data_IF_429017208344
#
_entry.id   IF_429017208344
#
_cell.length_a   1.000
_cell.length_b   1.000
_cell.length_c   1.000
_cell.angle_alpha   90.00
_cell.angle_beta   90.00
_cell.angle_gamma   90.00
#
_symmetry.space_group_name_H-M   'P 1'
#
loop_
_entity.id
_entity.type
_entity.pdbx_description
1 polymer ?
#
# COMPACT_ATOMS: atom_id res chain seq x y z
N UNK A 1 -33.80 8.09 13.77
CA UNK A 1 -32.34 9.16 13.96
C UNK A 1 -32.03 10.09 12.29
N UNK A 2 -32.25 10.81 12.50
CA UNK A 2 -32.33 12.19 11.24
C UNK A 2 -30.91 11.91 10.47
N UNK A 3 -30.83 12.18 9.26
CA UNK A 3 -29.95 11.63 8.34
C UNK A 3 -28.90 13.14 8.59
N UNK A 4 -29.26 13.96 8.68
CA UNK A 4 -28.16 14.77 9.34
C UNK A 4 -27.48 14.67 10.52
N UNK A 5 -28.26 14.22 11.77
CA UNK A 5 -27.66 14.08 12.90
C UNK A 5 -26.49 12.63 12.57
N UNK A 6 -26.79 11.61 12.14
CA UNK A 6 -26.26 10.29 11.39
C UNK A 6 -24.59 11.38 10.68
N UNK A 7 -24.85 12.03 9.93
CA UNK A 7 -23.98 12.94 8.75
C UNK A 7 -22.89 13.76 10.00
N UNK A 8 -23.48 14.63 10.79
CA UNK A 8 -22.81 15.24 12.28
C UNK A 8 -22.00 13.83 12.64
N UNK A 9 -22.46 12.71 13.03
CA UNK A 9 -22.17 12.01 14.06
C UNK A 9 -20.65 11.62 13.53
N UNK A 10 -20.84 11.09 12.37
CA UNK A 10 -19.26 10.74 11.11
C UNK A 10 -18.57 11.84 11.02
N UNK A 11 -18.81 12.72 10.63
CA UNK A 11 -18.09 13.83 10.69
C UNK A 11 -17.03 14.05 12.28
N UNK A 12 -18.03 13.98 12.71
CA UNK A 12 -17.29 14.12 14.54
C UNK A 12 -16.39 13.23 15.01
N UNK A 13 -16.51 11.66 14.56
CA UNK A 13 -15.68 10.30 14.28
C UNK A 13 -14.89 10.14 14.08
N UNK A 14 -14.88 10.80 12.30
CA UNK A 14 -13.69 10.84 11.72
C UNK A 14 -12.59 12.25 11.92
N UNK A 15 -13.18 13.34 12.93
CA UNK A 15 -12.61 14.07 13.49
C UNK A 15 -11.56 13.41 14.78
N UNK A 16 -12.26 12.36 15.38
CA UNK A 16 -11.90 12.11 16.37
C UNK A 16 -10.67 10.72 15.80
N UNK A 17 -11.26 9.82 15.01
CA UNK A 17 -10.02 8.90 14.05
C UNK A 17 -9.08 10.08 13.53
N UNK A 18 -9.08 10.78 12.92
CA UNK A 18 -7.74 11.72 12.88
C UNK A 18 -6.81 12.37 13.66
N UNK A 19 -7.43 12.31 14.79
CA UNK A 19 -6.66 13.02 16.08
C UNK A 19 -6.08 11.88 16.76
N UNK A 20 -6.35 10.55 16.50
CA UNK A 20 -6.32 9.78 16.80
C UNK A 20 -5.11 8.94 16.73
N UNK A 21 -5.08 9.05 15.19
CA UNK A 21 -3.86 8.63 14.11
C UNK A 21 -2.48 9.18 14.60
N UNK A 22 -1.27 8.77 14.53
CA UNK A 22 -0.44 9.03 15.19
C UNK A 22 0.32 9.41 13.77
N UNK A 23 0.89 10.53 13.33
CA UNK A 23 2.16 10.79 12.22
C UNK A 23 2.91 10.11 12.79
N UNK A 24 3.31 9.34 11.34
CA UNK A 24 4.68 8.19 11.88
C UNK A 24 6.15 9.18 11.66
N UNK A 25 7.00 8.63 12.28
CA UNK A 25 8.45 9.61 12.09
C UNK A 25 8.90 9.00 11.14
N UNK A 26 10.14 9.90 10.66
CA UNK A 26 10.55 9.13 9.44
C UNK A 26 11.47 7.63 9.15
N UNK A 27 12.08 7.83 10.47
CA UNK A 27 12.54 6.16 10.56
C UNK A 27 11.47 5.17 10.33
N UNK A 28 10.58 5.38 11.26
CA UNK A 28 9.03 4.18 11.03
C UNK A 28 8.88 4.13 9.28
N UNK A 29 8.62 4.79 8.94
CA UNK A 29 8.49 5.65 7.15
C UNK A 29 9.11 5.07 6.69
N UNK A 30 10.77 4.68 6.47
CA UNK A 30 12.07 4.11 5.87
C UNK A 30 11.79 2.74 5.88
N UNK A 31 11.44 2.50 7.69
CA UNK A 31 11.44 1.12 7.81
C UNK A 31 10.20 0.05 6.74
N UNK A 32 8.96 1.01 6.75
CA UNK A 32 7.90 0.28 6.09
C UNK A 32 7.93 0.86 4.72
N UNK A 33 8.78 1.42 4.12
CA UNK A 33 9.07 1.54 2.95
C UNK A 33 10.03 0.28 2.35
N UNK A 34 11.03 0.33 3.38
CA UNK A 34 11.94 -1.29 2.73
C UNK A 34 11.13 -2.34 2.69
N UNK A 35 10.30 -2.66 3.69
CA UNK A 35 9.96 -3.85 3.54
C UNK A 35 8.71 -4.00 2.35
N UNK A 36 8.06 -2.93 2.01
CA UNK A 36 7.37 -2.49 0.64
C UNK A 36 7.81 -2.81 -0.53
N UNK A 37 8.99 -2.10 -0.54
CA UNK A 37 10.20 -2.13 -1.49
C UNK A 37 10.72 -3.95 -1.78
N UNK A 38 10.87 -4.33 -0.39
CA UNK A 38 11.55 -5.14 -0.62
C UNK A 38 10.22 -6.39 -1.24
N UNK A 39 9.23 -6.86 -0.64
CA UNK A 39 7.75 -7.21 -1.49
C UNK A 39 7.88 -7.04 -2.76
N UNK A 40 7.56 -5.20 -3.36
CA UNK A 40 7.83 -5.38 -5.00
C UNK A 40 8.89 -5.48 -5.55
N UNK A 41 10.03 -5.85 -4.79
CA UNK A 41 11.22 -6.38 -5.74
C UNK A 41 11.13 -7.84 -6.13
N UNK A 42 10.74 -8.49 -5.02
CA UNK A 42 10.60 -10.14 -5.16
C UNK A 42 9.22 -10.09 -6.13
N UNK A 43 8.28 -9.92 -5.90
CA UNK A 43 6.98 -9.90 -7.10
C UNK A 43 7.22 -9.72 -8.00
N UNK A 44 7.79 -8.34 -8.24
CA UNK A 44 8.60 -7.75 -9.45
C UNK A 44 9.46 -8.59 -10.24
N UNK A 45 10.37 -8.97 -9.47
CA UNK A 45 11.71 -9.90 -9.94
C UNK A 45 11.16 -11.15 -10.69
N UNK A 46 10.28 -11.63 -9.78
CA UNK A 46 9.83 -13.29 -10.24
C UNK A 46 8.46 -13.00 -11.79
N UNK A 47 7.77 -11.85 -11.58
CA UNK A 47 7.49 -11.75 -13.30
C UNK A 47 7.71 -11.22 -13.85
N UNK A 48 9.21 -10.40 -13.83
CA UNK A 48 10.48 -10.35 -14.69
C UNK A 48 10.67 -11.87 -15.38
N UNK A 49 11.24 -12.69 -14.24
CA UNK A 49 11.90 -13.72 -14.41
C UNK A 49 11.30 -14.34 -15.35
N UNK A 50 9.58 -14.81 -15.55
CA UNK A 50 8.80 -15.37 -15.61
C UNK A 50 8.91 -14.61 -17.44
N UNK A 51 8.72 -13.45 -17.60
CA UNK A 51 8.55 -12.95 -18.99
C UNK A 51 9.70 -12.86 -19.81
N UNK A 52 11.17 -12.57 -19.08
CA UNK A 52 12.04 -12.98 -19.44
C UNK A 52 12.22 -14.79 -19.85
N UNK A 53 12.05 -15.32 -19.44
CA UNK A 53 12.13 -16.83 -20.16
C UNK A 53 11.35 -17.39 -21.19
N UNK A 54 9.80 -16.06 -21.30
CA UNK A 54 8.86 -16.89 -22.21
C UNK A 54 9.74 -15.87 -23.83
N UNK A 55 10.27 -14.81 -23.46
CA UNK A 55 10.97 -14.10 -23.78
C UNK A 55 12.19 -14.79 -25.23
N UNK A 56 12.83 -15.57 -24.15
CA UNK A 56 14.29 -16.52 -24.85
C UNK A 56 13.33 -17.31 -25.26
N UNK A 57 12.65 -17.99 -24.50
CA UNK A 57 11.86 -19.43 -25.29
C UNK A 57 11.49 -19.17 -26.71
N UNK A 58 10.51 -17.67 -26.81
CA UNK A 58 10.01 -17.87 -28.31
C UNK A 58 11.27 -17.07 -29.41
N UNK A 59 12.61 -16.70 -28.81
CA UNK A 59 13.65 -16.49 -29.60
C UNK A 59 14.37 -17.66 -30.48
N UNK A 60 14.33 -18.86 -29.28
CA UNK A 60 14.81 -20.19 -29.77
C UNK A 60 13.78 -20.75 -30.65
N UNK A 61 12.31 -20.80 -30.85
CA UNK A 61 11.37 -21.36 -31.50
C UNK A 61 11.37 -20.56 -32.81
#
# INVERSE_FOLDING_TARGET
>A
MSTYEELISLLRDCKRVLRAARKPTWDEYIESAKIAGLGILIVGGVGFLIRVIVQLIELYT
#
